data_IF_568662040173
#
_entry.id   IF_568662040173
#
_cell.length_a   1.000
_cell.length_b   1.000
_cell.length_c   1.000
_cell.angle_alpha   90.00
_cell.angle_beta   90.00
_cell.angle_gamma   90.00
#
_symmetry.space_group_name_H-M   'P 1'
#
loop_
_entity.id
_entity.type
_entity.pdbx_description
1 polymer ?
#
# COMPACT_ATOMS: atom_id res chain seq x y z
N UNK A 1 -1.81 19.66 1.28
CA UNK A 1 -1.20 18.10 1.82
C UNK A 1 -1.62 17.76 0.37
N UNK A 2 -0.59 17.32 -0.13
CA UNK A 2 -0.98 16.81 -1.62
C UNK A 2 -1.56 15.01 -1.41
N UNK A 3 -2.41 15.05 -2.39
CA UNK A 3 -3.15 13.82 -2.46
C UNK A 3 -2.31 12.37 -2.46
N UNK A 4 -1.23 12.63 -2.96
CA UNK A 4 -0.73 11.49 -2.96
C UNK A 4 -0.07 11.24 -1.85
N UNK A 5 0.77 11.96 -0.96
CA UNK A 5 1.36 12.09 -0.18
C UNK A 5 0.44 11.25 1.41
N UNK A 6 -0.85 11.99 1.16
CA UNK A 6 -1.87 11.53 2.04
C UNK A 6 -2.58 10.17 1.83
N UNK A 7 -2.56 9.74 0.40
CA UNK A 7 -2.87 8.57 0.42
C UNK A 7 -1.85 7.15 0.56
N UNK A 8 -0.64 7.77 0.33
CA UNK A 8 0.53 7.11 0.67
C UNK A 8 0.27 6.31 2.55
N UNK A 9 0.36 8.00 2.67
CA UNK A 9 0.14 7.61 4.17
C UNK A 9 -0.75 6.82 5.30
N UNK A 10 -2.08 6.81 4.58
CA UNK A 10 -3.00 6.29 4.85
C UNK A 10 -2.89 4.19 4.28
N UNK A 11 -2.43 4.25 3.39
CA UNK A 11 -1.74 2.82 3.25
C UNK A 11 -0.82 1.86 3.60
N UNK A 12 0.52 3.15 4.38
CA UNK A 12 0.90 2.55 5.00
C UNK A 12 0.28 2.07 6.79
N UNK A 13 -0.27 3.20 7.24
CA UNK A 13 -1.00 2.80 8.37
C UNK A 13 -1.87 1.79 8.27
N UNK A 14 -3.02 1.22 7.47
CA UNK A 14 -3.13 -0.11 6.87
C UNK A 14 -2.59 -1.25 7.05
N UNK A 15 -1.38 -1.28 6.16
CA UNK A 15 0.15 -2.09 6.16
C UNK A 15 0.41 -2.31 7.93
N UNK A 16 0.46 -1.48 8.55
CA UNK A 16 1.02 -1.74 10.21
C UNK A 16 0.00 -2.41 11.03
N UNK A 17 -1.28 -2.10 10.61
CA UNK A 17 -2.24 -2.45 11.10
C UNK A 17 -2.12 -3.85 11.32
N UNK A 18 -1.91 -4.20 10.13
CA UNK A 18 -2.04 -6.22 9.81
C UNK A 18 -3.54 -6.74 9.67
N UNK A 19 -4.12 -7.55 9.33
CA UNK A 19 -5.47 -7.86 9.25
C UNK A 19 -6.35 -6.86 8.49
N UNK A 20 -5.66 -6.15 7.46
CA UNK A 20 -6.49 -5.45 6.39
C UNK A 20 -6.56 -5.46 5.31
N UNK A 21 -6.25 -6.61 5.06
CA UNK A 21 -6.16 -7.10 3.53
C UNK A 21 -7.46 -6.93 2.85
N UNK A 22 -8.53 -6.77 3.25
CA UNK A 22 -9.23 -5.94 1.61
C UNK A 22 -9.22 -4.38 1.82
N UNK A 23 -9.23 -3.81 3.04
CA UNK A 23 -9.37 -2.50 3.31
C UNK A 23 -8.00 -1.99 2.79
N UNK A 24 -6.57 -2.72 2.44
CA UNK A 24 -5.54 -2.14 2.21
C UNK A 24 -5.70 -2.07 0.43
N UNK A 25 -6.54 -3.36 -0.38
CA UNK A 25 -6.64 -3.67 -1.52
C UNK A 25 -7.39 -2.58 -1.88
N UNK A 26 -8.95 -1.92 -1.60
CA UNK A 26 -9.45 -1.39 -1.92
C UNK A 26 -8.61 0.12 -1.62
N UNK A 27 -7.85 0.68 -1.14
CA UNK A 27 -7.33 2.02 -0.51
C UNK A 27 -6.33 2.18 -1.98
N UNK A 28 -5.42 0.68 -1.79
CA UNK A 28 -4.70 0.53 -3.08
C UNK A 28 -5.23 0.80 -4.50
N UNK A 29 -5.92 0.15 -5.01
CA UNK A 29 -6.96 0.32 -6.04
C UNK A 29 -7.18 1.86 -6.13
N UNK A 30 -8.02 2.35 -5.43
CA UNK A 30 -8.53 4.17 -5.18
C UNK A 30 -7.08 4.39 -5.43
N UNK A 31 -5.99 4.46 -4.58
CA UNK A 31 -4.39 5.26 -4.70
C UNK A 31 -4.42 5.32 -6.35
N UNK A 32 -4.32 4.56 -6.74
CA UNK A 32 -4.01 4.17 -8.29
C UNK A 32 -4.38 4.46 -9.19
N UNK A 33 -5.95 4.40 -9.06
CA UNK A 33 -6.92 5.79 -9.73
C UNK A 33 -6.47 7.12 -9.70
N UNK A 34 -6.43 7.55 -8.69
CA UNK A 34 -6.19 8.39 -8.20
C UNK A 34 -4.41 9.49 -9.14
N UNK A 35 -3.58 8.20 -9.65
CA UNK A 35 -2.55 8.76 -10.42
C UNK A 35 -1.57 8.46 -9.66
N UNK A 36 -0.98 7.76 -8.62
CA UNK A 36 0.28 6.92 -7.68
C UNK A 36 0.15 5.63 -8.46
N UNK A 37 1.22 5.53 -8.46
CA UNK A 37 1.80 4.40 -9.54
C UNK A 37 1.75 3.33 -8.46
N UNK A 38 1.73 1.82 -8.76
CA UNK A 38 2.43 0.88 -7.99
C UNK A 38 3.68 0.61 -7.64
N UNK A 39 4.89 1.68 -8.22
CA UNK A 39 6.07 1.42 -7.81
C UNK A 39 5.96 2.57 -6.55
N UNK A 40 5.64 3.54 -6.86
CA UNK A 40 5.40 4.90 -5.54
C UNK A 40 4.61 4.15 -4.15
N UNK A 41 3.33 3.15 -4.69
CA UNK A 41 2.87 2.37 -3.32
C UNK A 41 3.71 1.39 -2.57
N UNK A 42 4.15 0.55 -3.83
CA UNK A 42 5.56 -0.22 -3.04
C UNK A 42 5.94 0.74 -2.46
N UNK A 43 6.77 1.31 -2.99
CA UNK A 43 8.59 2.46 -2.49
C UNK A 43 8.20 2.88 -0.96
N UNK A 44 6.56 3.47 -0.60
CA UNK A 44 6.23 3.75 0.58
C UNK A 44 6.02 2.66 1.54
N UNK A 45 5.40 1.61 1.38
CA UNK A 45 5.32 0.70 2.03
C UNK A 45 7.11 -0.30 2.21
N UNK A 46 8.19 0.06 1.20
CA UNK A 46 9.75 -0.27 1.99
C UNK A 46 10.12 0.35 2.95
N UNK A 47 9.56 2.04 2.58
CA UNK A 47 10.15 2.78 3.47
C UNK A 47 9.47 2.90 5.43
N UNK A 48 8.55 1.72 5.16
CA UNK A 48 8.25 1.78 6.51
C UNK A 48 8.51 0.73 6.89
N UNK A 49 9.18 -0.12 6.35
CA UNK A 49 9.70 -1.79 6.83
C UNK A 49 10.06 -1.59 7.98
N UNK A 50 11.31 -0.74 8.35
CA UNK A 50 11.97 -0.51 9.83
C UNK A 50 10.68 -0.50 10.95
N UNK A 51 9.46 -0.72 10.25
CA UNK A 51 8.48 0.18 11.45
C UNK A 51 8.14 -0.81 11.85
N UNK A 52 6.92 -1.74 10.73
CA UNK A 52 6.39 -2.41 10.49
C UNK A 52 6.51 -3.81 10.68
N UNK A 53 7.70 -4.10 9.92
CA UNK A 53 8.68 -5.17 9.90
C UNK A 53 8.46 -6.16 8.62
N UNK A 54 8.86 -7.11 8.58
CA UNK A 54 8.78 -7.81 7.11
C UNK A 54 7.51 -8.64 7.03
N UNK A 55 7.07 -8.92 7.87
CA UNK A 55 5.99 -9.99 7.90
C UNK A 55 4.66 -8.90 6.83
N UNK A 56 4.01 -7.89 7.95
CA UNK A 56 3.20 -7.20 7.48
C UNK A 56 3.36 -6.10 6.22
N UNK A 57 4.69 -5.65 5.76
CA UNK A 57 5.58 -5.10 4.71
C UNK A 57 5.00 -5.95 3.45
N UNK A 58 5.88 -7.28 3.50
CA UNK A 58 5.05 -8.56 2.10
C UNK A 58 3.71 -8.75 1.94
N UNK A 59 2.87 -8.68 3.48
CA UNK A 59 1.99 -8.82 2.81
C UNK A 59 0.76 -7.66 2.07
N UNK A 60 1.40 -6.41 2.40
CA UNK A 60 1.15 -5.12 2.09
C UNK A 60 1.46 -5.05 0.40
N UNK A 61 3.03 -5.53 0.32
CA UNK A 61 2.97 -5.80 -1.42
C UNK A 61 2.68 -6.42 -2.09
N UNK A 62 2.80 -7.55 -1.51
CA UNK A 62 1.60 -8.78 -2.07
C UNK A 62 0.10 -7.95 -2.50
N UNK A 63 -0.59 -7.42 -1.57
CA UNK A 63 -1.76 -6.87 -2.01
C UNK A 63 -1.82 -5.94 -3.16
N UNK A 64 -0.71 -4.78 -2.97
CA UNK A 64 -0.66 -3.83 -4.04
C UNK A 64 -0.49 -4.94 -5.32
N UNK A 65 0.67 -5.72 -5.31
CA UNK A 65 0.76 -6.30 -6.89
C UNK A 65 0.23 -6.89 -7.43
N UNK A 66 -0.97 -7.26 -6.69
CA UNK A 66 -2.22 -8.02 -7.47
C UNK A 66 -3.33 -7.06 -8.13
N UNK A 67 -3.21 -5.68 -8.18
CA UNK A 67 -3.51 -5.10 -8.61
C UNK A 67 -3.29 -5.06 -10.42
N UNK A 68 -2.14 -5.58 -10.37
CA UNK A 68 -1.51 -5.42 -11.38
C UNK A 68 -1.57 -7.01 -12.58
N UNK A 69 -1.88 -7.90 -11.79
CA UNK A 69 -1.95 -9.22 -12.23
C UNK A 69 -3.02 -9.48 -12.58
N UNK A 70 -3.15 -10.34 -14.10
CA UNK A 70 -4.66 -10.65 -14.48
C UNK A 70 -5.30 -11.58 -13.93
N UNK A 71 -6.28 -11.73 -13.89
CA UNK A 71 -7.32 -12.77 -13.27
C UNK A 71 -6.91 -14.08 -13.75
#
# INVERSE_FOLDING_TARGET
MKTALYNETVLCLLAALGGTDVQLRGHAAGTLKAGNSLEAQTAAIVHCLPYIGFPRALNAIRAINRLSAPE
#
